data_IF_138687336684
#
_entry.id   IF_138687336684
#
_cell.length_a   1.000
_cell.length_b   1.000
_cell.length_c   1.000
_cell.angle_alpha   90.00
_cell.angle_beta   90.00
_cell.angle_gamma   90.00
#
_symmetry.space_group_name_H-M   'P 1'
#
loop_
_entity.id
_entity.type
_entity.pdbx_description
1 polymer ?
#
# COMPACT_ATOMS: atom_id res chain seq x y z
N UNK A 1 -41.69 -35.21 14.74
CA UNK A 1 -41.40 -34.00 14.45
C UNK A 1 -41.01 -34.20 12.67
N UNK A 2 -41.95 -33.95 12.01
CA UNK A 2 -41.97 -33.68 10.59
C UNK A 2 -40.33 -33.61 10.09
N UNK A 3 -39.33 -34.11 8.91
CA UNK A 3 -38.32 -33.27 8.58
C UNK A 3 -38.66 -31.90 8.24
N UNK A 4 -39.98 -31.91 7.07
CA UNK A 4 -40.18 -30.57 6.94
C UNK A 4 -40.67 -29.27 8.47
N UNK A 5 -41.03 -29.94 9.03
CA UNK A 5 -41.15 -28.93 10.50
C UNK A 5 -39.97 -28.46 11.07
N UNK A 6 -38.67 -29.58 11.27
CA UNK A 6 -37.53 -29.69 11.79
C UNK A 6 -36.43 -28.38 11.20
N UNK A 7 -36.62 -28.68 10.20
CA UNK A 7 -36.29 -27.80 8.92
C UNK A 7 -36.27 -26.32 9.23
N UNK A 8 -37.71 -26.11 9.33
CA UNK A 8 -38.67 -24.71 9.10
C UNK A 8 -38.25 -24.40 11.19
N UNK A 9 -38.05 -24.75 12.17
CA UNK A 9 -37.37 -24.82 13.46
C UNK A 9 -35.95 -23.92 13.33
N UNK A 10 -35.46 -24.97 12.51
CA UNK A 10 -33.72 -24.35 12.77
C UNK A 10 -33.48 -23.21 11.76
N UNK A 11 -34.05 -22.89 10.55
CA UNK A 11 -34.10 -21.91 9.90
C UNK A 11 -34.85 -20.40 11.02
N UNK A 12 -35.94 -20.79 11.65
CA UNK A 12 -35.91 -19.77 12.10
C UNK A 12 -35.18 -19.92 13.42
N UNK A 13 -34.47 -20.66 14.30
CA UNK A 13 -33.66 -20.66 14.85
C UNK A 13 -32.28 -19.64 14.46
N UNK A 14 -31.74 -19.97 13.21
CA UNK A 14 -31.04 -19.24 12.79
C UNK A 14 -30.99 -17.72 12.01
N UNK A 15 -32.34 -17.75 11.58
CA UNK A 15 -32.63 -15.96 11.75
C UNK A 15 -32.91 -15.41 12.87
N UNK A 16 -33.26 -15.82 13.86
CA UNK A 16 -32.65 -15.19 15.33
C UNK A 16 -31.48 -15.12 15.62
N UNK A 17 -30.29 -15.83 15.56
CA UNK A 17 -29.28 -15.91 15.16
C UNK A 17 -28.74 -14.63 14.43
N UNK A 18 -28.68 -14.62 13.70
CA UNK A 18 -28.83 -13.25 12.83
C UNK A 18 -29.02 -12.05 13.49
N UNK A 19 -30.38 -12.32 13.72
CA UNK A 19 -30.90 -10.88 14.42
C UNK A 19 -29.70 -10.38 15.79
N UNK A 20 -29.56 -11.46 16.37
CA UNK A 20 -28.87 -10.96 17.76
C UNK A 20 -27.24 -10.58 17.57
N UNK A 21 -26.86 -10.73 16.31
CA UNK A 21 -25.74 -9.87 15.61
C UNK A 21 -25.56 -8.98 15.37
N UNK A 22 -27.05 -8.12 15.06
CA UNK A 22 -27.31 -6.94 14.78
C UNK A 22 -27.99 -6.75 13.38
N UNK A 23 -28.01 -7.53 12.36
CA UNK A 23 -28.40 -7.77 11.07
C UNK A 23 -30.15 -7.63 11.11
N UNK A 24 -30.42 -6.44 10.44
CA UNK A 24 -31.58 -5.84 10.82
C UNK A 24 -32.30 -7.30 9.40
N UNK A 25 -33.01 -8.55 9.60
CA UNK A 25 -33.38 -9.35 9.32
C UNK A 25 -34.90 -9.68 10.05
N UNK A 26 -35.71 -10.28 8.81
CA UNK A 26 -37.43 -10.52 9.29
C UNK A 26 -36.87 -12.37 9.44
N UNK A 27 -37.60 -12.64 11.02
CA UNK A 27 -37.50 -14.05 11.69
C UNK A 27 -38.56 -15.22 10.44
N UNK A 28 -39.39 -14.27 9.93
CA UNK A 28 -40.30 -15.39 9.46
C UNK A 28 -40.26 -15.43 7.99
N UNK A 29 -39.38 -14.72 7.22
CA UNK A 29 -39.00 -14.73 5.85
C UNK A 29 -37.72 -15.12 6.04
N UNK A 30 -37.06 -14.43 6.58
CA UNK A 30 -35.22 -14.62 6.29
C UNK A 30 -34.77 -13.13 5.46
N UNK A 31 -35.80 -12.09 5.00
CA UNK A 31 -35.24 -11.03 4.24
C UNK A 31 -34.51 -10.22 5.07
N UNK A 32 -33.21 -9.66 4.87
CA UNK A 32 -32.23 -8.88 5.11
C UNK A 32 -32.91 -7.45 4.78
N UNK A 33 -33.20 -6.55 5.60
CA UNK A 33 -33.21 -5.09 5.15
C UNK A 33 -31.89 -4.46 4.99
N UNK A 34 -31.61 -3.89 4.00
CA UNK A 34 -30.24 -3.27 3.79
C UNK A 34 -30.58 -1.97 2.93
N UNK A 35 -30.54 -0.77 3.70
CA UNK A 35 -30.94 0.38 2.81
C UNK A 35 -29.72 1.64 2.66
N UNK A 36 -27.96 0.39 3.00
CA UNK A 36 -26.86 0.94 2.44
C UNK A 36 -26.56 0.78 1.52
N UNK A 37 -26.89 1.54 -0.03
CA UNK A 37 -26.29 1.52 -1.27
C UNK A 37 -24.78 1.17 -1.68
N UNK A 38 -24.04 1.41 -0.58
CA UNK A 38 -22.59 1.69 -0.35
C UNK A 38 -22.30 3.05 -0.42
N UNK A 39 -20.83 3.51 -1.07
CA UNK A 39 -20.70 4.61 -1.20
C UNK A 39 -20.32 4.70 -2.81
N UNK A 40 -21.04 6.26 -3.84
CA UNK A 40 -20.56 6.06 -5.14
C UNK A 40 -19.10 6.28 -5.26
N UNK A 41 -18.85 4.93 -5.82
CA UNK A 41 -16.93 4.79 -6.55
C UNK A 41 -16.42 6.51 -6.71
N UNK A 42 -15.58 6.54 -6.52
CA UNK A 42 -14.69 7.57 -6.65
C UNK A 42 -14.34 7.43 -7.88
N UNK A 43 -13.83 8.40 -8.78
CA UNK A 43 -13.50 8.35 -10.44
C UNK A 43 -12.30 8.56 -9.82
N UNK A 44 -11.80 7.07 -10.88
CA UNK A 44 -10.29 6.62 -10.93
C UNK A 44 -9.51 7.22 -12.05
N UNK A 45 -10.17 7.97 -12.73
CA UNK A 45 -9.30 8.67 -14.03
C UNK A 45 -8.71 9.49 -13.52
N UNK A 46 -7.02 8.82 -13.61
CA UNK A 46 -6.09 9.48 -13.90
C UNK A 46 -6.41 10.92 -15.06
N UNK A 47 -5.77 12.01 -14.64
CA UNK A 47 -6.00 13.34 -15.26
C UNK A 47 -4.05 13.02 -15.95
N UNK A 48 -4.67 12.90 -17.31
CA UNK A 48 -3.59 12.81 -18.57
C UNK A 48 -2.83 14.05 -18.67
N UNK A 49 -2.58 15.17 -17.63
CA UNK A 49 -2.11 16.03 -17.73
C UNK A 49 -0.81 16.34 -16.69
N UNK A 50 -0.57 15.35 -16.00
CA UNK A 50 0.87 15.18 -15.40
C UNK A 50 1.58 14.93 -16.74
N UNK A 51 2.65 15.86 -17.55
CA UNK A 51 3.30 15.23 -18.44
C UNK A 51 4.42 14.44 -17.81
N UNK A 52 4.38 12.65 -17.96
CA UNK A 52 5.74 12.09 -18.06
C UNK A 52 6.32 12.59 -18.00
N UNK A 53 7.52 12.54 -17.74
CA UNK A 53 8.92 13.78 -17.52
C UNK A 53 9.60 13.41 -18.54
N UNK A 54 8.99 13.51 -19.71
CA UNK A 54 9.76 13.17 -20.66
C UNK A 54 10.76 14.44 -21.04
N UNK A 55 10.05 15.93 -20.23
CA UNK A 55 10.50 17.39 -20.05
C UNK A 55 11.27 17.31 -18.77
N UNK A 56 12.02 16.78 -18.43
CA UNK A 56 13.17 17.04 -17.46
C UNK A 56 13.95 17.82 -18.27
N UNK A 57 13.38 19.02 -18.05
CA UNK A 57 14.51 20.69 -18.17
C UNK A 57 15.70 20.78 -17.81
N UNK A 58 16.19 19.95 -18.16
CA UNK A 58 17.78 19.98 -17.26
C UNK A 58 18.60 18.92 -18.22
N UNK A 59 20.06 18.63 -18.28
CA UNK A 59 20.71 17.77 -18.42
C UNK A 59 21.08 17.28 -17.73
N UNK A 60 20.61 16.18 -17.21
CA UNK A 60 20.96 15.38 -16.11
C UNK A 60 22.22 14.77 -15.97
N UNK A 61 23.15 15.45 -16.22
CA UNK A 61 24.62 15.71 -15.99
C UNK A 61 24.91 14.83 -14.62
N UNK A 62 25.66 13.75 -14.81
CA UNK A 62 25.91 12.73 -13.67
C UNK A 62 27.02 14.03 -12.94
N UNK A 63 26.46 13.65 -11.68
CA UNK A 63 27.28 14.59 -10.67
C UNK A 63 28.56 14.68 -10.35
N UNK A 64 29.53 15.11 -10.97
CA UNK A 64 31.07 14.97 -11.52
C UNK A 64 31.41 14.96 -9.69
N UNK A 65 31.66 14.09 -9.42
CA UNK A 65 32.69 14.08 -8.22
C UNK A 65 33.75 15.05 -8.44
N UNK A 66 33.88 15.82 -7.19
CA UNK A 66 35.27 16.30 -7.55
C UNK A 66 36.36 15.57 -7.08
N UNK A 67 37.32 15.96 -8.78
CA UNK A 67 38.18 15.28 -9.34
C UNK A 67 39.51 15.31 -7.80
N UNK A 68 39.58 14.42 -6.94
CA UNK A 68 40.66 15.04 -6.06
C UNK A 68 42.04 14.67 -6.81
N UNK A 69 42.84 15.89 -7.16
CA UNK A 69 43.92 15.93 -7.41
C UNK A 69 44.76 15.93 -6.29
N UNK A 70 45.31 14.57 -5.54
CA UNK A 70 45.79 14.41 -4.22
C UNK A 70 47.20 14.16 -4.56
N UNK A 71 48.58 14.68 -4.04
CA UNK A 71 49.83 14.02 -4.16
C UNK A 71 49.91 12.74 -3.81
N UNK A 72 50.62 12.05 -4.53
CA UNK A 72 50.94 10.75 -4.12
C UNK A 72 51.38 10.45 -2.34
N UNK A 73 50.41 9.47 -2.31
CA UNK A 73 50.50 8.93 -0.76
C UNK A 73 49.60 9.43 0.69
N UNK A 74 48.69 10.45 -0.24
CA UNK A 74 47.88 10.72 0.54
C UNK A 74 46.74 10.85 0.43
N UNK A 75 45.69 10.14 1.27
CA UNK A 75 44.35 9.75 1.02
C UNK A 75 42.93 11.00 1.93
N UNK A 76 41.90 11.38 1.29
CA UNK A 76 40.95 11.91 1.81
C UNK A 76 39.92 10.77 2.54
N UNK A 77 40.00 11.06 3.67
CA UNK A 77 38.72 10.30 4.76
C UNK A 77 37.45 10.96 4.61
N UNK A 78 36.61 10.14 4.43
CA UNK A 78 35.33 11.29 4.85
C UNK A 78 35.15 10.19 6.38
N UNK A 79 35.03 11.62 6.94
CA UNK A 79 34.54 10.90 8.29
C UNK A 79 33.11 11.22 8.45
N UNK A 80 32.15 9.95 8.72
CA UNK A 80 30.73 10.51 9.30
C UNK A 80 30.64 9.64 10.57
N UNK A 81 29.78 9.63 11.67
CA UNK A 81 29.86 9.67 13.09
C UNK A 81 30.09 8.40 13.14
N UNK A 82 30.75 7.51 12.75
CA UNK A 82 31.05 6.10 12.71
C UNK A 82 32.71 5.69 12.59
N UNK A 83 33.74 6.75 11.91
CA UNK A 83 34.97 6.87 11.36
C UNK A 83 35.37 7.07 10.48
N UNK A 84 36.57 7.30 9.56
CA UNK A 84 36.81 7.69 8.08
C UNK A 84 36.74 6.58 7.47
N UNK A 85 35.89 6.73 6.40
CA UNK A 85 36.18 5.37 5.13
C UNK A 85 37.43 6.21 4.26
N UNK A 86 38.55 5.60 3.75
CA UNK A 86 39.75 5.77 3.42
C UNK A 86 38.92 5.37 1.79
N UNK A 87 38.85 6.69 1.31
CA UNK A 87 39.17 6.20 -0.79
C UNK A 87 40.08 5.61 -0.91
N UNK A 88 40.17 4.69 -1.25
CA UNK A 88 41.46 4.09 -1.83
C UNK A 88 41.24 3.36 -3.30
N UNK A 89 42.56 4.01 -4.21
CA UNK A 89 42.24 3.93 -5.63
C UNK A 89 42.15 3.01 -6.03
N UNK A 90 41.56 2.02 -7.42
CA UNK A 90 41.38 1.12 -7.75
C UNK A 90 42.41 0.29 -8.21
N UNK A 91 43.63 0.65 -8.42
CA UNK A 91 44.81 0.28 -8.88
C UNK A 91 45.60 -0.56 -7.56
N UNK A 92 44.89 0.10 -6.58
CA UNK A 92 45.30 -0.02 -4.91
C UNK A 92 44.52 -1.45 -4.44
N UNK A 93 43.92 -1.98 -5.34
CA UNK A 93 43.09 -2.89 -4.71
C UNK A 93 43.45 -4.46 -5.15
#
# INVERSE_FOLDING_TARGET
MNKKELLKKKLKDHYKYIKSLGVNIDIDTGEIWNNFDGYPMPDLTCRSTYPTSDKIVGPTKKKVYPQLDLPEGKCVTIAYNKGGYQLVDKEDL
#
